data_IF_349943390719
#
_entry.id   IF_349943390719
#
_cell.length_a   1.000
_cell.length_b   1.000
_cell.length_c   1.000
_cell.angle_alpha   90.00
_cell.angle_beta   90.00
_cell.angle_gamma   90.00
#
_symmetry.space_group_name_H-M   'P 1'
#
loop_
_entity.id
_entity.type
_entity.pdbx_description
1 polymer ?
#
# COMPACT_ATOMS: atom_id res chain seq x y z
N UNK A 1 5.42 -5.97 6.86
CA UNK A 1 3.80 -6.19 6.76
C UNK A 1 4.43 -5.37 5.20
N UNK A 2 3.24 -5.86 4.54
CA UNK A 2 3.07 -5.12 3.25
C UNK A 2 1.45 -4.35 2.88
N UNK A 3 2.07 -3.35 2.20
CA UNK A 3 1.04 -2.25 2.67
C UNK A 3 -0.21 -2.35 1.90
N UNK A 4 -0.45 -3.55 1.31
CA UNK A 4 -2.28 -4.04 1.19
C UNK A 4 -2.50 -4.64 2.37
N UNK A 5 -2.10 -4.85 3.53
CA UNK A 5 -2.58 -4.96 4.33
C UNK A 5 -3.64 -3.81 4.94
N UNK A 6 -3.26 -2.22 4.57
CA UNK A 6 -3.68 -1.47 5.31
C UNK A 6 -5.07 -1.48 5.10
N UNK A 7 -5.53 -1.95 3.72
CA UNK A 7 -7.38 -1.59 3.87
C UNK A 7 -8.16 -2.97 4.65
N UNK A 8 -7.29 -3.46 5.31
CA UNK A 8 -7.66 -4.46 6.24
C UNK A 8 -8.20 -4.34 8.10
N UNK A 9 -7.13 -2.81 7.93
CA UNK A 9 -6.67 -2.81 9.51
C UNK A 9 -7.57 -1.41 9.74
N UNK A 10 -8.20 -1.51 11.27
CA UNK A 10 -8.89 -0.36 12.01
C UNK A 10 -8.38 -0.57 13.09
N UNK A 11 -8.25 0.70 14.00
CA UNK A 11 -8.11 0.97 15.66
C UNK A 11 -8.29 -0.51 15.96
N UNK A 12 -8.54 -0.88 16.54
CA UNK A 12 -8.69 -2.34 17.93
C UNK A 12 -9.45 -1.55 19.07
N UNK A 13 -9.38 -0.68 19.12
CA UNK A 13 -9.75 0.40 20.04
C UNK A 13 -10.85 1.06 20.19
N UNK A 14 -10.73 1.99 18.87
CA UNK A 14 -12.07 2.68 18.59
C UNK A 14 -12.61 2.20 17.20
N UNK A 15 -12.20 1.21 16.71
CA UNK A 15 -12.63 0.60 15.35
C UNK A 15 -12.71 1.99 14.38
N UNK A 16 -11.63 2.96 14.49
CA UNK A 16 -11.81 3.99 13.36
C UNK A 16 -10.90 3.91 12.52
N UNK A 17 -11.38 3.71 10.87
CA UNK A 17 -10.65 3.85 10.19
C UNK A 17 -10.92 4.96 9.11
N UNK A 18 -9.56 5.05 8.11
CA UNK A 18 -8.72 4.87 8.32
C UNK A 18 -7.56 4.80 9.07
N UNK A 19 -6.43 4.21 9.28
CA UNK A 19 -5.33 4.66 9.89
C UNK A 19 -4.32 4.98 9.04
N UNK A 20 -3.47 6.03 9.70
CA UNK A 20 -2.29 6.80 8.66
C UNK A 20 -1.23 5.54 8.91
N UNK A 21 -0.37 5.35 8.36
CA UNK A 21 0.94 4.67 8.15
C UNK A 21 2.02 5.70 7.43
N UNK A 22 2.88 5.82 8.67
CA UNK A 22 4.20 6.28 8.50
C UNK A 22 5.70 5.60 8.36
N UNK A 23 5.92 5.06 7.10
CA UNK A 23 6.97 4.07 6.90
C UNK A 23 8.46 4.36 7.58
N UNK A 24 9.20 4.26 8.24
CA UNK A 24 10.62 3.98 8.58
C UNK A 24 11.31 3.81 7.17
N UNK A 25 11.35 2.27 7.02
CA UNK A 25 12.42 1.25 6.30
C UNK A 25 11.29 0.31 5.33
N UNK A 26 11.73 -0.23 4.38
CA UNK A 26 11.27 -1.50 3.99
C UNK A 26 12.34 -2.55 4.32
N UNK A 27 11.87 -3.91 4.36
CA UNK A 27 12.58 -5.09 4.67
C UNK A 27 12.10 -5.36 3.07
N UNK A 28 11.79 -5.23 1.84
CA UNK A 28 11.92 -4.92 0.55
C UNK A 28 13.41 -4.66 0.23
N UNK A 29 14.55 -5.30 -0.55
CA UNK A 29 16.03 -4.58 -0.45
C UNK A 29 15.67 -3.67 -2.22
N UNK A 30 16.28 -3.14 -2.49
CA UNK A 30 16.66 -1.69 -2.92
C UNK A 30 16.68 -2.42 -4.70
N UNK A 31 17.24 -3.93 -4.85
CA UNK A 31 17.36 -4.38 -6.34
C UNK A 31 15.78 -4.78 -6.75
N UNK A 32 14.46 -4.73 -5.71
CA UNK A 32 13.19 -5.41 -6.18
C UNK A 32 12.81 -4.13 -6.40
N UNK A 33 12.73 -2.86 -6.00
CA UNK A 33 12.49 -1.52 -5.95
C UNK A 33 13.01 -0.99 -7.25
N UNK A 34 14.26 -1.32 -7.54
CA UNK A 34 14.53 -0.65 -9.26
C UNK A 34 13.94 -1.67 -10.39
N UNK A 35 14.26 -3.09 -10.42
CA UNK A 35 13.36 -3.57 -11.14
C UNK A 35 11.77 -3.33 -11.35
N UNK A 36 11.56 -3.17 -10.07
CA UNK A 36 9.36 -2.66 -10.32
C UNK A 36 9.70 -1.47 -11.58
N UNK A 37 10.68 -0.38 -11.36
CA UNK A 37 10.59 0.57 -11.97
C UNK A 37 10.84 0.47 -13.50
N UNK A 38 11.53 -0.17 -13.64
CA UNK A 38 12.16 -0.96 -15.35
C UNK A 38 11.13 -2.06 -15.69
N UNK A 39 10.45 -2.84 -14.59
CA UNK A 39 9.45 -2.95 -15.39
C UNK A 39 7.88 -2.22 -15.74
N UNK A 40 8.14 -1.17 -16.12
CA UNK A 40 7.41 0.02 -16.57
C UNK A 40 7.96 0.17 -17.74
N UNK A 41 8.99 -0.02 -18.56
CA UNK A 41 9.44 -0.05 -19.86
C UNK A 41 9.36 -1.56 -20.22
N UNK A 42 9.40 -2.51 -19.29
CA UNK A 42 9.66 -4.34 -20.10
C UNK A 42 8.54 -4.29 -19.00
N UNK A 43 6.99 -5.28 -19.63
CA UNK A 43 6.52 -5.78 -18.71
C UNK A 43 6.55 -6.92 -17.95
N UNK A 44 7.75 -7.98 -19.22
CA UNK A 44 8.26 -9.18 -18.40
C UNK A 44 8.72 -9.22 -17.57
N UNK A 45 9.16 -7.94 -16.73
CA UNK A 45 10.25 -8.07 -15.36
C UNK A 45 9.32 -7.95 -14.60
N UNK A 46 7.98 -7.08 -14.57
CA UNK A 46 6.37 -7.23 -13.68
C UNK A 46 5.90 -8.46 -13.85
N UNK A 47 5.57 -9.08 -14.87
CA UNK A 47 5.10 -10.51 -14.91
C UNK A 47 5.83 -11.33 -14.02
N UNK A 48 6.97 -11.40 -14.33
CA UNK A 48 8.03 -12.05 -13.31
C UNK A 48 8.00 -11.68 -11.90
N UNK A 49 8.25 -10.85 -11.10
CA UNK A 49 8.13 -10.08 -10.11
C UNK A 49 6.94 -10.41 -9.02
N UNK A 50 5.51 -10.32 -9.94
CA UNK A 50 4.21 -11.01 -9.37
C UNK A 50 4.14 -12.40 -9.59
N UNK A 51 4.47 -12.91 -8.27
CA UNK A 51 3.72 -14.53 -8.47
C UNK A 51 2.09 -14.95 -8.80
N UNK A 52 1.95 -14.52 -9.73
CA UNK A 52 0.75 -14.75 -10.40
C UNK A 52 0.20 -16.71 -10.11
N UNK A 53 0.21 -16.85 -8.43
CA UNK A 53 -0.14 -18.43 -8.59
C UNK A 53 -1.44 -18.47 -8.21
N UNK A 54 -1.77 -18.74 -10.01
CA UNK A 54 -3.10 -19.56 -9.99
C UNK A 54 -3.64 -19.29 -11.15
N UNK A 55 -2.90 -19.58 -12.47
CA UNK A 55 -3.01 -19.89 -13.95
C UNK A 55 -2.21 -19.71 -15.10
N UNK A 56 -2.11 -20.70 -15.41
CA UNK A 56 -1.29 -21.04 -16.64
C UNK A 56 -1.69 -20.22 -17.45
N UNK A 57 -1.02 -19.27 -18.21
CA UNK A 57 -0.76 -18.63 -19.53
C UNK A 57 -1.56 -17.50 -19.33
N UNK A 58 -0.53 -16.39 -19.48
CA UNK A 58 -0.42 -15.33 -19.96
C UNK A 58 -1.61 -14.04 -19.81
N UNK A 59 -0.78 -12.89 -19.21
CA UNK A 59 -1.53 -11.76 -18.68
C UNK A 59 -2.48 -10.90 -19.52
N UNK A 60 -2.92 -11.28 -20.86
CA UNK A 60 -4.16 -10.88 -21.68
C UNK A 60 -5.39 -11.97 -20.78
N UNK A 61 -5.37 -12.50 -19.43
CA UNK A 61 -6.32 -13.00 -18.73
C UNK A 61 -6.29 -12.71 -17.36
N UNK A 62 -5.71 -12.09 -16.59
CA UNK A 62 -5.93 -11.08 -15.54
C UNK A 62 -7.41 -9.88 -15.91
N UNK A 63 -7.24 -9.66 -17.03
CA UNK A 63 -8.33 -8.53 -17.58
C UNK A 63 -8.84 -9.12 -18.57
N UNK A 64 -10.06 -10.12 -18.45
CA UNK A 64 -10.83 -11.04 -19.47
C UNK A 64 -11.60 -9.87 -19.72
N UNK A 65 -11.47 -8.62 -20.69
CA UNK A 65 -12.25 -7.56 -21.26
C UNK A 65 -13.20 -8.68 -22.18
N UNK A 66 -13.16 -9.80 -22.90
CA UNK A 66 -13.79 -10.65 -23.65
C UNK A 66 -14.73 -11.42 -22.80
N UNK A 67 -14.16 -11.92 -21.17
CA UNK A 67 -15.30 -12.69 -20.56
C UNK A 67 -15.54 -11.50 -19.71
N UNK A 68 -15.60 -10.18 -19.95
CA UNK A 68 -16.53 -8.83 -19.38
C UNK A 68 -16.42 -9.44 -17.59
N UNK A 69 -15.02 -10.04 -17.41
CA UNK A 69 -14.22 -9.66 -16.18
C UNK A 69 -12.55 -9.65 -15.32
N UNK A 70 -12.06 -8.77 -14.84
CA UNK A 70 -11.14 -8.55 -14.45
C UNK A 70 -11.00 -9.36 -13.08
N UNK A 71 -9.43 -9.71 -12.53
CA UNK A 71 -9.15 -10.62 -11.72
C UNK A 71 -7.90 -10.14 -11.55
N UNK A 72 -7.02 -9.65 -10.45
CA UNK A 72 -5.23 -9.55 -10.34
C UNK A 72 -5.31 -9.55 -8.74
N UNK A 73 -3.45 -9.54 -8.78
CA UNK A 73 -2.90 -9.71 -7.37
C UNK A 73 -3.94 -9.20 -6.24
N UNK A 74 -4.66 -7.23 -6.97
CA UNK A 74 -5.34 -6.61 -5.90
C UNK A 74 -6.98 -7.00 -5.34
N UNK A 75 -7.26 -7.76 -6.87
CA UNK A 75 -8.68 -7.95 -6.40
C UNK A 75 -8.78 -9.65 -6.72
N UNK A 76 -8.51 -10.19 -6.07
CA UNK A 76 -8.46 -11.67 -5.64
C UNK A 76 -9.49 -12.65 -6.27
N UNK A 77 -11.12 -11.67 -6.69
CA UNK A 77 -12.07 -12.75 -7.07
C UNK A 77 -12.35 -12.11 -8.62
N UNK A 78 -13.01 -12.57 -9.52
CA UNK A 78 -13.56 -11.98 -10.06
C UNK A 78 -14.34 -11.06 -10.55
N UNK A 79 -14.49 -9.47 -10.87
CA UNK A 79 -15.41 -8.53 -11.17
C UNK A 79 -15.67 -8.39 -12.45
N UNK A 80 -17.04 -7.92 -12.66
CA UNK A 80 -17.10 -6.99 -13.97
C UNK A 80 -16.23 -5.73 -14.00
N UNK A 81 -16.24 -5.02 -15.12
CA UNK A 81 -15.57 -3.93 -15.20
C UNK A 81 -15.76 -2.58 -14.30
N UNK A 82 -17.10 -2.13 -13.99
CA UNK A 82 -17.07 -1.34 -13.47
C UNK A 82 -17.13 -1.51 -12.10
N UNK A 83 -17.07 -3.01 -11.10
CA UNK A 83 -16.49 -3.35 -9.71
C UNK A 83 -15.70 -3.05 -9.56
N UNK A 84 -14.34 -3.80 -10.53
CA UNK A 84 -13.42 -3.60 -10.67
C UNK A 84 -12.58 -2.54 -10.45
N UNK A 85 -13.08 -1.48 -11.28
CA UNK A 85 -12.83 0.12 -11.37
C UNK A 85 -13.08 0.62 -10.10
N UNK A 86 -13.96 0.24 -9.40
CA UNK A 86 -14.65 1.10 -7.95
C UNK A 86 -13.50 0.17 -6.91
N UNK A 87 -13.70 -1.09 -7.30
CA UNK A 87 -12.65 -1.71 -5.71
C UNK A 87 -11.52 -1.30 -5.97
N UNK A 88 -10.55 -1.04 -6.94
CA UNK A 88 -9.01 -0.77 -7.56
C UNK A 88 -9.14 0.65 -6.70
N UNK A 89 -10.05 1.84 -7.27
CA UNK A 89 -9.95 3.03 -6.86
C UNK A 89 -10.00 2.95 -5.28
N UNK A 90 -11.19 2.34 -4.63
CA UNK A 90 -11.18 2.12 -3.11
C UNK A 90 -10.02 1.56 -2.69
N UNK A 91 -8.86 0.65 -3.11
CA UNK A 91 -7.23 0.20 -2.91
C UNK A 91 -6.17 1.65 -3.13
N UNK A 92 -6.82 1.76 -3.91
CA UNK A 92 -5.52 3.29 -4.40
C UNK A 92 -5.92 4.66 -3.43
N UNK A 93 -7.25 4.45 -2.96
CA UNK A 93 -7.50 5.53 -1.65
C UNK A 93 -6.18 5.30 -0.22
N UNK A 94 -6.24 4.04 -0.23
CA UNK A 94 -5.24 3.72 0.68
C UNK A 94 -3.36 4.62 0.58
N UNK A 95 -3.26 5.20 -0.29
CA UNK A 95 -2.29 6.12 -0.50
C UNK A 95 -2.08 7.35 0.38
N UNK A 96 -3.50 8.02 0.40
CA UNK A 96 -3.72 9.13 1.30
C UNK A 96 -3.62 9.09 2.62
N UNK A 97 -2.83 7.95 3.25
CA UNK A 97 -3.22 7.60 3.97
C UNK A 97 -1.27 6.79 4.35
N UNK A 98 -0.51 6.62 3.71
CA UNK A 98 0.63 6.16 3.62
C UNK A 98 1.74 7.47 3.65
N UNK A 99 2.47 7.55 4.03
CA UNK A 99 3.58 8.34 4.28
C UNK A 99 5.15 7.64 4.00
N UNK A 100 6.21 7.49 3.61
CA UNK A 100 7.10 6.96 3.27
C UNK A 100 8.45 8.37 3.60
N UNK A 101 8.82 7.82 4.64
CA UNK A 101 9.99 8.60 5.61
C UNK A 101 11.29 8.15 5.12
N UNK A 102 11.48 7.18 3.82
CA UNK A 102 12.97 6.76 3.96
C UNK A 102 12.93 6.98 2.56
N UNK A 103 14.18 8.01 2.08
CA UNK A 103 15.04 8.09 1.05
C UNK A 103 15.12 7.48 -0.06
N UNK A 104 15.30 7.63 -1.09
CA UNK A 104 15.97 6.68 -2.40
C UNK A 104 14.86 6.12 -3.10
N UNK A 105 15.16 4.36 -3.69
CA UNK A 105 14.25 3.94 -5.15
C UNK A 105 12.97 4.11 -4.20
N UNK A 106 13.04 3.86 -3.10
CA UNK A 106 11.27 3.33 -2.33
C UNK A 106 10.44 4.29 -2.42
N UNK A 107 10.66 5.68 -2.05
CA UNK A 107 10.12 7.09 -2.44
C UNK A 107 10.04 7.21 -3.34
N UNK A 108 10.67 7.01 -5.08
CA UNK A 108 10.36 7.36 -5.93
C UNK A 108 9.35 6.45 -6.38
N UNK A 109 9.52 5.13 -6.13
CA UNK A 109 8.23 3.96 -6.58
C UNK A 109 6.97 4.29 -5.99
N UNK A 110 7.08 5.07 -4.53
CA UNK A 110 5.71 5.65 -3.99
C UNK A 110 5.23 6.59 -4.87
N UNK A 111 5.93 7.80 -5.17
CA UNK A 111 5.86 9.18 -5.88
C UNK A 111 5.01 8.17 -7.07
N UNK A 112 5.73 7.34 -7.99
CA UNK A 112 5.37 7.04 -9.59
C UNK A 112 4.03 6.15 -9.35
N UNK A 113 3.80 5.60 -8.23
CA UNK A 113 2.44 4.78 -8.02
C UNK A 113 1.15 6.05 -7.35
N UNK A 114 1.60 7.16 -6.61
CA UNK A 114 0.87 8.21 -6.70
C UNK A 114 -0.27 9.14 -7.80
N UNK A 115 1.07 8.98 -8.31
CA UNK A 115 0.86 9.51 -10.27
C UNK A 115 -0.09 8.85 -11.50
N UNK A 116 0.58 7.75 -10.90
CA UNK A 116 -0.73 6.62 -11.81
C UNK A 116 -2.06 6.82 -11.07
N UNK A 117 -2.06 7.03 -9.81
CA UNK A 117 -3.61 7.23 -8.53
C UNK A 117 -4.06 8.71 -9.71
N UNK A 118 -3.43 9.39 -9.39
CA UNK A 118 -4.09 10.87 -9.65
C UNK A 118 -4.34 10.44 -11.35
N UNK A 119 -3.80 10.48 -12.35
CA UNK A 119 -3.75 10.61 -13.27
C UNK A 119 -5.22 9.27 -13.85
N UNK A 120 -5.41 8.19 -13.26
CA UNK A 120 -6.31 7.61 -13.04
C UNK A 120 -7.63 8.26 -12.95
N UNK A 121 -7.88 8.28 -11.99
CA UNK A 121 -8.65 9.53 -11.09
C UNK A 121 -9.20 10.42 -12.01
N UNK A 122 -8.38 11.30 -12.70
CA UNK A 122 -8.90 12.40 -13.62
C UNK A 122 -9.33 11.18 -14.71
N UNK A 123 -8.91 10.62 -15.63
CA UNK A 123 -9.31 9.75 -16.51
C UNK A 123 -10.78 9.06 -15.94
N UNK A 124 -10.67 8.59 -15.05
CA UNK A 124 -12.16 8.09 -14.36
C UNK A 124 -13.32 8.71 -15.13
N UNK A 125 -13.03 10.11 -13.89
CA UNK A 125 -14.04 11.23 -13.95
C UNK A 125 -14.60 12.00 -15.18
N UNK A 126 -13.83 11.25 -16.47
CA UNK A 126 -14.51 12.25 -17.86
C UNK A 126 -14.33 11.29 -18.80
N UNK A 127 -13.65 9.92 -18.92
CA UNK A 127 -13.75 8.96 -19.81
C UNK A 127 -15.51 8.20 -20.01
N UNK A 128 -15.31 7.73 -21.12
CA UNK A 128 -16.72 6.84 -20.51
C UNK A 128 -15.56 5.20 -20.91
N UNK A 129 -16.87 4.26 -20.67
CA UNK A 129 -16.37 2.91 -19.90
C UNK A 129 -15.48 2.52 -21.03
N UNK A 130 -15.48 2.45 -22.37
CA UNK A 130 -14.42 1.98 -23.83
C UNK A 130 -13.25 2.68 -23.93
N UNK A 131 -13.38 4.34 -23.33
CA UNK A 131 -11.72 4.63 -23.45
C UNK A 131 -11.02 4.49 -22.14
N UNK A 132 -11.88 4.25 -21.26
CA UNK A 132 -11.27 3.94 -19.78
C UNK A 132 -10.31 2.46 -19.83
N UNK A 133 -11.67 1.50 -20.48
CA UNK A 133 -10.90 0.27 -20.78
C UNK A 133 -9.29 0.24 -21.44
N UNK A 134 -9.45 0.96 -23.02
CA UNK A 134 -8.44 1.72 -23.56
C UNK A 134 -7.40 2.29 -22.86
N UNK A 135 -7.60 3.39 -22.35
CA UNK A 135 -6.40 3.60 -21.10
C UNK A 135 -5.99 2.49 -20.37
N UNK A 136 -6.42 1.87 -19.88
CA UNK A 136 -6.39 0.20 -18.70
C UNK A 136 -5.00 -0.20 -19.84
N UNK A 137 -5.73 -0.39 -20.80
CA UNK A 137 -5.10 -1.33 -21.98
C UNK A 137 -3.57 -0.72 -21.66
N UNK A 138 -3.88 0.39 -22.56
CA UNK A 138 -2.39 1.07 -22.83
C UNK A 138 -1.47 1.56 -21.69
N UNK A 139 -1.75 1.14 -20.67
CA UNK A 139 -1.14 1.73 -19.15
C UNK A 139 -1.35 -0.21 -18.18
N UNK A 140 -1.09 -0.85 -19.08
CA UNK A 140 -1.09 -2.11 -17.83
C UNK A 140 0.04 -2.19 -17.03
N UNK A 141 1.32 -2.02 -17.58
CA UNK A 141 2.60 -2.08 -16.73
C UNK A 141 2.67 -1.00 -15.52
N UNK A 142 1.24 -0.10 -15.38
CA UNK A 142 1.21 0.98 -14.12
C UNK A 142 0.39 0.29 -13.18
N UNK A 143 -0.51 -0.96 -13.56
CA UNK A 143 -1.51 -1.65 -13.44
C UNK A 143 -0.88 -2.60 -12.67
N UNK A 144 0.47 -2.88 -13.21
CA UNK A 144 1.25 -4.27 -12.48
C UNK A 144 2.14 -3.65 -11.35
N UNK A 145 2.61 -2.46 -11.97
CA UNK A 145 3.64 -2.00 -10.73
C UNK A 145 2.70 -1.60 -9.51
N UNK A 146 1.70 -1.04 -9.76
CA UNK A 146 0.49 -1.12 -8.44
C UNK A 146 0.20 -2.33 -7.98
N UNK A 147 -0.09 -3.26 -8.69
CA UNK A 147 -0.10 -4.21 -7.83
C UNK A 147 0.78 -4.87 -7.11
N UNK A 148 2.17 -4.78 -7.71
CA UNK A 148 3.45 -5.42 -7.32
C UNK A 148 3.56 -4.63 -5.80
N UNK A 149 3.39 -2.81 -5.99
CA UNK A 149 3.60 -2.47 -5.02
C UNK A 149 2.77 -2.63 -3.55
N UNK A 150 1.57 -2.93 -3.55
CA UNK A 150 0.87 -3.09 -2.38
C UNK A 150 0.79 -4.51 -2.17
N UNK A 151 1.19 -5.40 -2.82
CA UNK A 151 1.03 -6.86 -2.65
C UNK A 151 2.68 -7.33 -1.99
N UNK A 152 3.77 -6.79 -2.69
CA UNK A 152 4.98 -7.29 -2.67
C UNK A 152 5.97 -6.37 -1.87
N UNK A 153 5.58 -4.86 -2.15
CA UNK A 153 6.32 -3.84 -1.16
C UNK A 153 6.11 -4.19 0.83
N UNK A 154 7.14 -4.62 0.89
CA UNK A 154 7.09 -4.94 2.76
C UNK A 154 8.04 -3.76 3.75
N UNK A 155 7.23 -3.23 4.10
CA UNK A 155 6.97 -2.46 5.97
C UNK A 155 8.37 -3.41 6.55
N UNK A 156 9.50 -2.85 6.68
CA UNK A 156 10.29 -3.39 8.08
C UNK A 156 9.81 -2.31 9.43
N UNK A 157 10.17 -1.46 9.42
CA UNK A 157 9.71 -0.29 10.64
C UNK A 157 8.67 0.64 9.94
N UNK A 158 7.74 0.66 10.97
CA UNK A 158 6.90 1.80 10.41
C UNK A 158 6.03 2.09 11.71
N UNK A 159 5.17 3.43 11.71
CA UNK A 159 4.44 4.11 13.15
C UNK A 159 2.84 3.69 12.47
N UNK A 160 1.61 3.11 13.07
CA UNK A 160 0.41 3.77 12.32
C UNK A 160 -0.41 4.53 13.39
N UNK A 161 -0.95 5.15 13.12
CA UNK A 161 -1.10 6.57 14.10
C UNK A 161 -3.24 6.08 13.68
N UNK A 162 -4.03 6.17 14.67
CA UNK A 162 -5.21 6.63 15.02
C UNK A 162 -5.38 8.11 15.56
N UNK A 163 -5.74 8.82 14.31
CA UNK A 163 -6.29 10.31 14.78
C UNK A 163 -7.37 10.48 15.66
N UNK A 164 -8.54 9.71 16.05
CA UNK A 164 -9.68 9.69 16.23
C UNK A 164 -9.47 9.59 17.83
N UNK A 165 -8.61 8.41 18.29
CA UNK A 165 -8.21 7.97 19.88
C UNK A 165 -6.62 8.51 20.09
N UNK A 166 -6.06 8.93 19.21
CA UNK A 166 -4.63 9.32 19.59
C UNK A 166 -3.65 7.73 19.83
N UNK A 167 -4.00 6.75 19.33
CA UNK A 167 -3.17 5.56 19.69
C UNK A 167 -2.35 5.62 18.42
N UNK A 168 -1.41 4.55 18.62
CA UNK A 168 0.08 4.68 17.79
C UNK A 168 -0.01 3.11 18.10
N UNK A 169 0.51 2.26 16.69
CA UNK A 169 1.40 0.75 16.69
C UNK A 169 2.64 0.90 16.12
N UNK A 170 3.17 0.17 16.37
CA UNK A 170 4.64 0.03 16.05
C UNK A 170 4.70 -0.99 15.43
N UNK A 171 5.37 -0.99 13.98
CA UNK A 171 5.68 -2.14 12.96
C UNK A 171 7.01 -2.43 12.76
N UNK A 172 7.66 -3.54 14.18
CA UNK A 172 9.01 -3.63 13.98
C UNK A 172 9.08 -5.25 13.27
N UNK A 173 10.48 -5.29 12.72
CA UNK A 173 11.02 -6.61 12.16
C UNK A 173 9.49 -6.97 10.99
N UNK A 174 9.11 -5.71 10.31
CA UNK A 174 8.04 -6.56 9.62
C UNK A 174 6.44 -6.89 10.59
N UNK A 175 6.27 -6.65 11.44
CA UNK A 175 5.36 -7.14 12.57
C UNK A 175 4.80 -5.77 12.61
N UNK A 176 3.05 -5.80 12.53
CA UNK A 176 2.15 -5.21 13.12
C UNK A 176 1.85 -5.35 14.66
N UNK A 177 2.32 -4.97 15.58
CA UNK A 177 1.99 -4.90 16.98
C UNK A 177 0.52 -4.13 17.45
N UNK A 178 -0.64 -4.94 17.16
CA UNK A 178 -1.47 -3.82 17.16
C UNK A 178 -2.69 -4.28 18.67
N UNK A 179 -1.60 -4.49 19.48
CA UNK A 179 -2.23 -5.05 21.16
C UNK A 179 -3.26 -4.00 21.45
N UNK A 180 -3.99 -4.65 22.40
CA UNK A 180 -4.58 -3.32 23.20
C UNK A 180 -3.37 -2.66 24.39
N UNK A 181 -4.03 -1.86 25.21
CA UNK A 181 -3.08 -0.76 26.05
C UNK A 181 -2.81 -2.20 27.03
N UNK A 182 -3.75 -3.01 27.59
CA UNK A 182 -3.29 -3.98 28.83
C UNK A 182 -2.42 -4.52 28.51
N UNK A 183 -2.05 -5.13 27.35
CA UNK A 183 -0.55 -5.88 26.70
C UNK A 183 0.20 -5.88 26.22
N UNK A 184 0.22 -3.97 26.00
CA UNK A 184 1.60 -3.29 25.54
C UNK A 184 2.26 -3.43 27.13
N UNK A 185 3.94 -2.94 26.79
CA UNK A 185 4.98 -2.97 27.66
C UNK A 185 5.33 -1.67 27.57
N UNK A 186 5.11 -0.46 28.20
CA UNK A 186 6.02 0.63 28.17
C UNK A 186 7.45 0.50 28.49
N UNK A 187 8.33 0.40 28.48
CA UNK A 187 9.83 0.38 27.79
C UNK A 187 10.31 -0.16 26.97
N UNK A 188 9.34 -1.10 26.37
CA UNK A 188 9.89 -1.75 25.19
C UNK A 188 9.40 -0.42 24.13
N UNK A 189 7.76 0.17 24.47
CA UNK A 189 7.39 1.08 23.13
C UNK A 189 7.91 2.45 23.28
N UNK A 190 8.46 2.73 24.54
CA UNK A 190 9.77 4.06 24.60
C UNK A 190 10.83 3.92 24.27
N UNK A 191 11.71 2.52 23.73
CA UNK A 191 12.72 2.48 22.89
C UNK A 191 12.03 2.34 21.49
N UNK A 192 11.31 2.10 21.12
CA UNK A 192 10.82 1.82 19.55
C UNK A 192 10.47 3.83 19.59
N UNK A 193 9.74 4.07 20.11
CA UNK A 193 9.95 5.94 20.70
C UNK A 193 11.16 6.42 19.89
N UNK A 194 11.89 6.14 20.82
CA UNK A 194 13.03 7.04 21.35
C UNK A 194 14.18 6.32 20.09
N UNK A 195 14.24 5.05 19.34
CA UNK A 195 14.66 4.91 17.62
C UNK A 195 14.38 5.57 17.13
N UNK A 196 13.01 5.59 17.02
CA UNK A 196 12.58 6.43 15.41
C UNK A 196 12.07 8.03 15.75
N UNK A 197 12.60 8.63 16.58
CA UNK A 197 12.14 9.75 17.34
C UNK A 197 12.01 10.61 16.32
N UNK A 198 13.26 10.87 15.33
CA UNK A 198 13.16 12.03 14.39
C UNK A 198 12.33 11.88 13.23
N UNK A 199 11.65 10.40 13.32
CA UNK A 199 10.69 10.12 12.13
C UNK A 199 9.25 10.68 12.62
N UNK A 200 8.77 9.90 14.05
CA UNK A 200 7.68 10.05 14.63
C UNK A 200 7.20 11.60 14.85
N UNK A 201 6.05 12.06 14.36
CA UNK A 201 5.32 13.54 14.62
C UNK A 201 5.59 13.53 16.21
N UNK A 202 6.00 15.26 16.40
CA UNK A 202 5.91 15.76 17.50
C UNK A 202 5.02 15.04 18.57
N UNK A 203 3.09 15.11 18.28
CA UNK A 203 2.54 15.23 18.45
C UNK A 203 2.02 13.71 19.17
N UNK A 204 2.52 12.42 18.47
CA UNK A 204 2.70 11.32 18.79
C UNK A 204 4.14 11.10 19.70
N UNK A 205 4.95 11.96 19.97
CA UNK A 205 6.17 11.63 20.95
C UNK A 205 5.66 12.66 22.71
N UNK A 206 4.82 13.34 22.41
CA UNK A 206 4.31 14.38 23.38
C UNK A 206 2.97 13.39 24.36
N UNK A 207 1.58 13.40 23.13
CA UNK A 207 0.75 13.10 23.74
C UNK A 207 -0.09 11.69 23.21
N UNK A 208 0.93 10.82 22.62
CA UNK A 208 0.60 10.19 21.86
C UNK A 208 0.27 8.46 22.98
N UNK A 209 -1.08 7.70 22.73
CA UNK A 209 -1.35 6.64 23.68
C UNK A 209 -1.13 5.28 23.37
N UNK A 210 -1.14 4.56 23.94
CA UNK A 210 -1.16 4.58 25.61
C UNK A 210 0.10 4.86 26.02
N UNK A 211 1.17 4.91 25.28
CA UNK A 211 3.07 5.66 25.89
C UNK A 211 3.50 6.77 24.91
N UNK A 212 4.14 7.65 25.52
CA UNK A 212 4.61 8.76 25.28
C UNK A 212 6.14 8.96 25.91
N UNK A 213 6.62 10.02 25.02
CA UNK A 213 8.57 10.29 25.40
C UNK A 213 8.39 11.14 26.83
N UNK A 214 6.88 11.69 27.09
CA UNK A 214 7.55 12.81 28.08
C UNK A 214 6.25 13.01 29.17
#
# INVERSE_FOLDING_TARGET
>A
MKLGLLDLLACPICKHWPIILKVFNFETKIDKFERALEGLEDLKILEEMTKIIRGKGKIEKCVDIKEKTIQDDLVRYKLNFDDYIKKFNEILKNLNYIEILVDGISLKVHEKVEKIYENFISKEKTANVDDLKDYLNKNINEIYLVNWYFQRAEVQDGIMLCEKCKRWYPISESIPQMLPDNLRTENEEKKFLEKWKDKIPEDVLNDGKPFNLK
#
